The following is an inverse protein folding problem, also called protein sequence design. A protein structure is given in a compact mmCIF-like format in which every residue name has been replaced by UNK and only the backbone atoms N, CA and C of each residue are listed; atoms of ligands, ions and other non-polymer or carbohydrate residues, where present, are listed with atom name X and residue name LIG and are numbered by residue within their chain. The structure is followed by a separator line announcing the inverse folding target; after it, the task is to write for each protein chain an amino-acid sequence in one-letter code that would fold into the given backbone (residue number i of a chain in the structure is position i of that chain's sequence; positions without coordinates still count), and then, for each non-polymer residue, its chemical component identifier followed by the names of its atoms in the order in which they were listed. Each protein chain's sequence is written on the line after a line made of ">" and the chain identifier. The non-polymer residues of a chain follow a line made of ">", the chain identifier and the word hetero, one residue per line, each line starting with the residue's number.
data_IF_603551086038
#
_entry.id   IF_603551086038
#
_cell.length_a   1.000
_cell.length_b   1.000
_cell.length_c   1.000
_cell.angle_alpha   90.00
_cell.angle_beta   90.00
_cell.angle_gamma   90.00
#
_symmetry.space_group_name_H-M   'P 1'
#
loop_
_entity.id
_entity.type
_entity.pdbx_description
1 polymer ?
#
# COMPACT_ATOMS: atom_id res chain seq x y z
N UNK A 1 7.75 19.43 -45.59
CA UNK A 1 7.53 18.34 -45.22
C UNK A 1 6.81 18.41 -43.74
N UNK A 2 5.55 18.17 -43.57
CA UNK A 2 4.92 18.53 -41.93
C UNK A 2 5.70 17.50 -41.48
N UNK A 3 5.94 18.01 -40.11
CA UNK A 3 6.68 17.36 -39.35
C UNK A 3 5.70 16.32 -38.49
N UNK A 4 5.95 15.28 -39.27
CA UNK A 4 5.24 13.56 -38.59
C UNK A 4 5.58 13.54 -36.98
N UNK A 5 4.49 14.12 -36.61
CA UNK A 5 4.83 14.08 -35.03
C UNK A 5 4.68 12.58 -34.19
N UNK A 6 5.95 12.37 -34.00
CA UNK A 6 6.51 10.59 -33.29
C UNK A 6 5.48 10.38 -31.96
N UNK A 7 5.31 11.30 -31.24
CA UNK A 7 4.60 11.10 -29.85
C UNK A 7 3.59 12.09 -29.71
N UNK A 8 2.40 11.90 -28.73
CA UNK A 8 1.75 12.90 -28.04
C UNK A 8 1.29 12.24 -27.07
N UNK A 9 0.73 13.09 -26.01
CA UNK A 9 -0.13 13.11 -24.91
C UNK A 9 -1.80 13.24 -25.41
N UNK A 10 -2.01 11.62 -25.03
CA UNK A 10 -3.72 11.48 -25.33
C UNK A 10 -4.58 11.13 -23.91
N UNK A 11 -5.65 10.74 -24.57
CA UNK A 11 -6.60 10.34 -23.54
C UNK A 11 -6.41 8.75 -22.97
N UNK A 12 -5.54 7.85 -23.70
CA UNK A 12 -5.13 6.78 -23.55
C UNK A 12 -3.65 6.43 -22.78
N UNK A 13 -2.95 7.73 -22.46
CA UNK A 13 -1.74 8.06 -22.29
C UNK A 13 -0.86 8.57 -22.89
N UNK A 14 0.56 8.28 -22.78
CA UNK A 14 1.46 8.68 -23.78
C UNK A 14 1.45 7.65 -25.19
N UNK A 15 1.48 8.49 -26.11
CA UNK A 15 1.53 7.62 -27.39
C UNK A 15 2.91 7.95 -28.27
N UNK A 16 3.17 6.67 -28.52
CA UNK A 16 4.15 6.56 -29.38
C UNK A 16 3.52 5.92 -30.90
N UNK A 17 4.03 6.31 -32.10
CA UNK A 17 3.31 5.75 -33.54
C UNK A 17 4.83 4.41 -33.10
N UNK A 18 4.36 3.61 -33.69
CA UNK A 18 5.13 2.42 -34.10
C UNK A 18 6.52 2.08 -35.38
N UNK A 19 5.98 2.93 -36.01
CA UNK A 19 7.15 3.06 -37.28
C UNK A 19 7.90 4.11 -36.43
N UNK A 20 8.10 4.84 -35.60
CA UNK A 20 8.71 5.74 -35.15
C UNK A 20 9.94 4.51 -34.11
N UNK A 21 9.38 3.31 -33.72
CA UNK A 21 10.46 2.40 -33.28
C UNK A 21 10.68 1.51 -33.78
N UNK A 22 11.83 1.23 -33.89
CA UNK A 22 12.63 -0.45 -34.66
C UNK A 22 11.67 -1.64 -33.58
N UNK A 23 11.90 -2.69 -34.31
CA UNK A 23 11.42 -3.94 -33.92
C UNK A 23 12.25 -4.37 -32.73
N UNK A 24 13.47 -4.29 -32.08
CA UNK A 24 14.08 -4.35 -30.83
C UNK A 24 13.45 -3.39 -29.83
N UNK A 25 13.58 -2.13 -30.22
CA UNK A 25 12.37 -1.21 -28.90
C UNK A 25 10.74 -1.53 -28.71
N UNK A 26 10.24 -1.96 -29.94
CA UNK A 26 8.94 -2.26 -29.38
C UNK A 26 8.82 -3.83 -28.96
N UNK A 27 9.70 -5.12 -29.04
CA UNK A 27 9.65 -6.23 -28.09
C UNK A 27 10.79 -5.51 -26.32
N UNK A 28 11.28 -4.42 -27.00
CA UNK A 28 11.87 -3.99 -25.26
C UNK A 28 10.51 -3.39 -24.29
N UNK A 29 9.93 -2.70 -24.99
CA UNK A 29 8.54 -1.97 -24.40
C UNK A 29 7.79 -2.81 -24.03
N UNK A 30 7.42 -4.11 -24.75
CA UNK A 30 6.34 -4.75 -24.01
C UNK A 30 6.85 -5.77 -23.16
N UNK A 31 7.85 -6.01 -22.83
CA UNK A 31 8.83 -6.65 -21.91
C UNK A 31 8.45 -5.68 -20.67
N UNK A 32 9.31 -4.67 -20.77
CA UNK A 32 9.44 -3.58 -19.54
C UNK A 32 7.88 -3.10 -18.82
N UNK A 33 6.81 -3.00 -19.77
CA UNK A 33 5.41 -3.13 -19.47
C UNK A 33 5.12 -4.10 -19.23
N UNK A 34 5.20 -5.04 -19.00
CA UNK A 34 4.42 -6.86 -18.49
C UNK A 34 4.62 -6.85 -17.03
N UNK A 35 3.28 -6.50 -16.60
CA UNK A 35 3.55 -6.67 -15.41
C UNK A 35 3.51 -8.18 -14.52
N UNK A 36 4.08 -8.66 -13.80
CA UNK A 36 4.51 -10.05 -13.58
C UNK A 36 3.76 -10.10 -11.77
N UNK A 37 2.48 -10.77 -11.60
CA UNK A 37 2.30 -10.20 -10.33
C UNK A 37 2.94 -11.71 -9.37
N UNK A 38 3.55 -11.07 -8.20
CA UNK A 38 3.85 -12.42 -6.90
C UNK A 38 2.78 -13.10 -6.34
N UNK A 39 2.73 -14.62 -7.37
CA UNK A 39 2.16 -15.83 -6.54
C UNK A 39 3.38 -16.02 -5.58
N UNK A 40 2.57 -16.44 -4.69
CA UNK A 40 3.48 -17.58 -3.66
C UNK A 40 3.55 -18.46 -3.99
N UNK A 41 4.82 -19.66 -3.93
CA UNK A 41 5.30 -21.04 -4.33
C UNK A 41 4.06 -22.01 -3.58
N UNK A 42 3.20 -21.61 -2.32
CA UNK A 42 2.18 -22.45 -2.36
C UNK A 42 0.65 -22.37 -2.96
N UNK A 43 0.88 -21.49 -3.91
CA UNK A 43 -0.31 -21.15 -4.57
C UNK A 43 -1.17 -22.35 -5.72
N UNK A 44 -2.12 -22.69 -6.14
CA UNK A 44 -2.08 -23.39 -6.58
C UNK A 44 -2.31 -22.98 -8.51
N UNK A 45 -3.11 -21.42 -8.31
CA UNK A 45 -3.21 -20.48 -9.52
C UNK A 45 -1.60 -20.45 -9.83
N UNK A 46 -1.27 -20.27 -10.87
CA UNK A 46 0.01 -19.50 -11.23
C UNK A 46 -0.45 -18.04 -12.12
N UNK A 47 -0.20 -17.12 -11.61
CA UNK A 47 -0.19 -15.66 -11.78
C UNK A 47 -0.08 -15.43 -13.54
N UNK A 48 -0.65 -14.82 -14.04
CA UNK A 48 -0.96 -14.67 -15.61
C UNK A 48 -0.71 -13.24 -15.52
N UNK A 49 0.41 -13.07 -16.24
CA UNK A 49 1.29 -11.95 -16.91
C UNK A 49 0.17 -10.73 -17.28
N UNK A 50 0.10 -9.82 -16.83
CA UNK A 50 -0.45 -8.86 -17.72
C UNK A 50 0.14 -6.68 -18.19
N UNK A 51 -0.08 -6.55 -19.98
CA UNK A 51 0.48 -5.59 -19.83
C UNK A 51 -0.39 -4.45 -19.39
N UNK A 52 0.30 -3.66 -18.77
CA UNK A 52 0.30 -2.57 -18.07
C UNK A 52 0.12 -1.54 -19.88
N UNK A 53 0.22 -1.69 -20.44
CA UNK A 53 0.09 -0.91 -22.00
C UNK A 53 -0.75 -0.95 -22.99
N UNK A 54 -1.16 -0.34 -23.70
CA UNK A 54 -2.34 -0.95 -24.45
C UNK A 54 -1.47 -0.64 -26.16
N UNK A 55 -1.88 -1.61 -27.06
CA UNK A 55 -1.45 -1.08 -28.57
C UNK A 55 -3.04 -1.02 -29.21
N UNK A 56 -2.45 -0.65 -30.52
CA UNK A 56 -3.39 -0.22 -31.73
C UNK A 56 -2.69 -1.06 -33.29
N UNK A 57 -3.15 -1.41 -33.92
CA UNK A 57 -2.01 -1.54 -35.21
C UNK A 57 -1.06 -0.78 -35.27
N UNK A 58 -0.85 0.32 -35.10
CA UNK A 58 0.01 1.81 -35.70
C UNK A 58 0.75 2.38 -34.35
N UNK A 59 0.02 2.19 -32.92
CA UNK A 59 0.44 2.80 -31.80
C UNK A 59 0.65 2.10 -30.78
N UNK A 60 1.74 2.38 -29.87
CA UNK A 60 1.54 2.33 -28.10
C UNK A 60 0.86 3.17 -27.70
N UNK A 61 0.15 3.01 -26.43
CA UNK A 61 -0.11 3.98 -25.51
C UNK A 61 0.43 3.34 -24.17
N UNK A 62 1.10 3.92 -23.61
CA UNK A 62 2.16 3.85 -22.37
C UNK A 62 1.46 4.41 -21.48
N UNK A 63 2.36 4.28 -20.27
CA UNK A 63 1.92 4.88 -18.89
C UNK A 63 3.09 6.47 -18.89
N UNK A 64 2.00 7.63 -18.43
CA UNK A 64 2.72 9.10 -18.94
C UNK A 64 3.79 8.99 -18.07
N UNK A 65 4.34 9.02 -17.21
CA UNK A 65 5.78 9.23 -16.49
C UNK A 65 6.20 7.90 -17.43
N UNK A 66 6.22 6.98 -17.74
CA UNK A 66 7.30 5.72 -18.48
C UNK A 66 7.66 6.32 -19.45
N UNK A 67 6.38 7.45 -20.43
CA UNK A 67 6.71 7.77 -21.88
C UNK A 67 7.72 8.68 -21.88
N UNK A 68 7.64 9.77 -20.56
CA UNK A 68 8.68 11.05 -19.65
C UNK A 68 9.79 10.66 -20.20
N UNK A 69 10.11 9.69 -19.15
CA UNK A 69 11.59 8.87 -18.70
C UNK A 69 12.66 8.63 -19.77
N UNK A 70 11.87 7.95 -20.96
CA UNK A 70 12.76 6.56 -21.64
C UNK A 70 12.26 7.57 -23.23
N UNK A 71 11.26 8.47 -23.11
CA UNK A 71 10.95 9.00 -24.93
C UNK A 71 11.39 10.53 -24.62
N UNK A 72 10.94 11.55 -23.58
CA UNK A 72 11.30 12.76 -23.43
C UNK A 72 10.05 13.22 -23.30
N UNK A 73 9.51 14.32 -23.64
CA UNK A 73 8.39 15.50 -23.83
C UNK A 73 7.80 14.95 -24.88
N UNK A 74 6.49 14.39 -24.91
CA UNK A 74 5.47 14.47 -26.08
C UNK A 74 5.56 15.98 -26.93
N UNK A 75 5.55 15.13 -28.19
CA UNK A 75 5.94 16.72 -29.32
C UNK A 75 4.55 17.04 -29.38
N UNK A 76 2.64 16.74 -29.40
CA UNK A 76 2.06 17.11 -28.97
C UNK A 76 1.05 17.05 -27.49
N UNK A 77 0.36 17.89 -27.41
CA UNK A 77 -0.58 17.30 -26.30
C UNK A 77 -2.13 17.45 -26.45
N UNK A 78 -2.94 16.16 -26.42
CA UNK A 78 -4.06 16.08 -26.75
C UNK A 78 -5.11 16.32 -26.13
N UNK A 79 -4.50 16.29 -24.97
CA UNK A 79 -5.74 16.36 -23.38
C UNK A 79 -6.27 17.64 -23.24
N UNK A 80 -7.67 17.13 -23.62
CA UNK A 80 -8.45 18.45 -22.57
C UNK A 80 -8.18 19.20 -21.47
N UNK A 81 -8.29 20.63 -21.25
CA UNK A 81 -7.79 21.10 -19.90
C UNK A 81 -8.93 20.59 -18.53
N UNK A 82 -9.74 19.44 -19.05
CA UNK A 82 -10.97 19.21 -18.13
C UNK A 82 -11.75 20.62 -18.05
N UNK A 83 -12.96 20.74 -16.94
CA UNK A 83 -14.32 21.29 -16.68
C UNK A 83 -13.66 22.07 -15.61
N UNK A 84 -13.95 23.23 -15.75
CA UNK A 84 -13.36 24.32 -14.36
C UNK A 84 -14.59 24.67 -13.35
N UNK A 85 -13.86 24.12 -12.16
CA UNK A 85 -14.98 24.16 -11.06
C UNK A 85 -14.23 25.57 -10.11
N UNK A 86 -15.36 26.00 -9.22
CA UNK A 86 -14.88 27.27 -8.31
C UNK A 86 -15.61 26.58 -6.93
N UNK A 87 -14.50 26.16 -6.59
CA UNK A 87 -14.56 25.57 -5.19
C UNK A 87 -13.49 26.22 -4.62
N UNK A 88 -13.67 27.02 -3.07
CA UNK A 88 -12.64 27.10 -2.30
C UNK A 88 -12.10 26.52 -0.88
N UNK A 89 -11.12 26.18 -0.77
CA UNK A 89 -10.68 25.45 0.19
C UNK A 89 -11.08 25.79 1.67
N UNK A 90 -11.52 25.11 2.80
CA UNK A 90 -11.66 25.95 3.96
C UNK A 90 -10.91 25.15 4.73
N UNK A 91 -9.61 25.80 5.33
CA UNK A 91 -8.65 25.31 6.24
C UNK A 91 -7.59 25.49 5.98
N UNK A 92 -6.38 25.36 6.88
CA UNK A 92 -5.11 25.92 6.90
C UNK A 92 -4.43 24.21 6.63
N UNK A 93 -2.96 24.22 6.20
CA UNK A 93 -2.34 23.34 5.43
C UNK A 93 -1.53 23.78 6.43
N UNK A 94 -1.18 22.74 7.63
CA UNK A 94 -0.22 22.45 8.04
C UNK A 94 1.50 22.66 7.31
N UNK A 95 2.64 23.37 8.21
CA UNK A 95 4.01 24.26 7.25
C UNK A 95 4.28 22.98 6.42
N UNK A 96 4.54 21.80 7.15
CA UNK A 96 5.26 20.71 5.85
C UNK A 96 4.52 20.31 5.02
N UNK A 97 3.13 20.53 4.84
CA UNK A 97 2.25 20.29 4.05
C UNK A 97 2.23 21.12 2.92
N UNK A 98 2.45 22.88 2.98
CA UNK A 98 2.37 23.95 1.78
C UNK A 98 3.67 23.27 0.99
N UNK A 99 5.05 22.75 1.16
CA UNK A 99 6.12 22.18 0.33
C UNK A 99 5.44 21.55 -0.67
N UNK A 100 4.81 20.54 0.22
CA UNK A 100 4.55 18.84 -0.40
C UNK A 100 3.40 19.69 -1.75
N UNK A 101 1.98 20.39 -1.21
CA UNK A 101 1.17 20.97 -2.40
C UNK A 101 1.64 21.86 -3.37
N UNK A 102 3.12 22.61 -3.09
CA UNK A 102 3.30 23.44 -4.29
C UNK A 102 4.05 22.90 -5.00
N UNK A 103 4.79 21.83 -4.62
CA UNK A 103 5.41 20.94 -5.53
C UNK A 103 4.76 19.97 -6.29
N UNK A 104 3.90 19.14 -5.91
CA UNK A 104 3.42 18.81 -6.56
C UNK A 104 2.58 19.72 -7.67
N UNK A 105 1.73 21.29 -7.45
CA UNK A 105 1.31 21.86 -8.55
C UNK A 105 2.08 22.09 -9.50
N UNK A 106 3.29 22.20 -9.42
CA UNK A 106 4.25 22.26 -10.12
C UNK A 106 4.42 21.48 -11.14
N UNK A 107 4.79 20.07 -10.94
CA UNK A 107 4.73 18.87 -11.66
C UNK A 107 3.47 18.97 -12.40
N UNK A 108 2.31 19.01 -11.45
CA UNK A 108 1.11 18.56 -12.28
C UNK A 108 0.58 19.88 -13.69
N UNK A 109 1.55 21.12 -13.42
CA UNK A 109 1.43 22.05 -14.51
C UNK A 109 2.35 22.23 -15.45
N UNK A 110 3.84 21.31 -15.28
CA UNK A 110 4.59 21.03 -16.03
C UNK A 110 4.30 19.62 -16.73
N UNK A 111 4.29 18.66 -15.81
CA UNK A 111 4.24 17.15 -16.37
C UNK A 111 2.71 16.83 -16.48
N UNK A 112 1.94 17.28 -16.29
CA UNK A 112 0.31 16.36 -15.91
C UNK A 112 0.52 15.76 -14.83
N UNK A 113 0.96 15.73 -13.74
CA UNK A 113 1.05 14.89 -12.64
C UNK A 113 1.96 14.86 -11.68
N UNK A 114 1.65 13.62 -10.69
CA UNK A 114 2.87 13.32 -10.18
C UNK A 114 2.77 12.38 -8.96
N UNK A 115 3.36 11.61 -7.80
CA UNK A 115 3.05 10.99 -6.62
C UNK A 115 3.38 11.77 -5.66
N UNK A 116 2.14 11.50 -4.63
CA UNK A 116 2.46 12.35 -2.94
C UNK A 116 2.95 10.92 -2.55
N UNK A 117 3.84 10.91 -2.30
CA UNK A 117 4.55 9.62 -1.27
C UNK A 117 4.86 10.26 0.29
N UNK A 118 3.74 10.15 0.88
CA UNK A 118 3.87 10.46 1.98
C UNK A 118 3.33 9.82 2.99
N UNK A 119 3.75 9.55 4.59
CA UNK A 119 3.28 9.09 5.65
C UNK A 119 1.77 8.45 5.84
N UNK A 120 1.47 7.59 6.06
CA UNK A 120 -0.25 7.60 6.97
C UNK A 120 0.05 8.55 7.96
N UNK A 121 -1.26 9.41 7.76
CA UNK A 121 -1.80 10.16 8.78
C UNK A 121 -1.31 11.46 8.92
N UNK A 122 -0.42 12.16 8.02
CA UNK A 122 -0.14 13.13 7.23
C UNK A 122 -1.27 14.04 6.57
N UNK A 123 -2.00 13.59 6.61
CA UNK A 123 -2.83 14.65 6.16
C UNK A 123 -3.01 14.55 4.16
N UNK A 124 -2.92 13.42 3.56
CA UNK A 124 -2.33 13.29 2.20
C UNK A 124 -4.18 13.55 1.64
N UNK A 125 -5.37 13.48 2.10
CA UNK A 125 -6.89 13.70 1.59
C UNK A 125 -6.71 14.85 1.93
N UNK A 126 -6.48 15.74 2.70
CA UNK A 126 -6.65 17.13 2.90
C UNK A 126 -5.40 18.00 1.97
N UNK A 127 -4.48 17.33 1.60
CA UNK A 127 -3.56 17.96 0.92
C UNK A 127 -4.33 18.00 -0.80
N UNK A 128 -4.70 16.35 -0.92
CA UNK A 128 -5.25 16.28 -2.45
C UNK A 128 -6.46 17.24 -2.04
N UNK A 129 -7.32 17.60 -1.33
CA UNK A 129 -8.24 18.59 -1.27
C UNK A 129 -7.75 19.96 -2.13
N UNK A 130 -6.52 20.32 -1.02
CA UNK A 130 -6.05 21.21 -1.02
C UNK A 130 -6.01 21.82 -3.26
N UNK A 131 -5.20 20.72 -3.51
CA UNK A 131 -4.90 20.33 -4.75
C UNK A 131 -5.55 20.49 -5.80
N UNK A 132 -7.22 20.07 -5.59
CA UNK A 132 -8.08 19.88 -6.10
C UNK A 132 -9.14 21.32 -6.06
N UNK A 133 -8.73 21.75 -5.07
CA UNK A 133 -9.20 23.75 -4.94
C UNK A 133 -8.12 24.41 -6.09
N UNK A 134 -6.87 24.12 -5.71
CA UNK A 134 -6.15 25.19 -6.69
C UNK A 134 -5.77 24.75 -8.09
N UNK A 135 -5.98 24.05 -8.72
CA UNK A 135 -5.88 23.53 -9.88
C UNK A 135 -7.18 23.86 -10.27
N UNK A 136 -8.44 23.63 -9.83
CA UNK A 136 -9.59 24.56 -9.72
C UNK A 136 -10.03 23.30 -10.97
N UNK A 137 -10.47 22.26 -11.14
CA UNK A 137 -10.97 21.34 -12.50
C UNK A 137 -11.90 20.17 -11.51
N UNK A 138 -12.24 19.88 -12.63
CA UNK A 138 -13.46 18.67 -12.33
C UNK A 138 -12.13 17.54 -11.87
N UNK A 139 -13.05 16.41 -10.78
CA UNK A 139 -11.90 15.46 -10.49
C UNK A 139 -12.78 14.12 -10.26
N UNK A 140 -12.11 13.44 -10.72
CA UNK A 140 -12.31 11.91 -10.04
C UNK A 140 -11.14 11.59 -8.89
N UNK A 141 -12.07 10.82 -7.90
CA UNK A 141 -11.05 10.10 -6.85
C UNK A 141 -11.73 8.75 -6.65
N UNK A 142 -10.79 7.78 -7.29
CA UNK A 142 -10.51 6.41 -7.30
C UNK A 142 -10.64 5.51 -6.03
N UNK A 143 -11.48 5.09 -5.46
CA UNK A 143 -11.34 4.43 -4.39
C UNK A 143 -11.31 2.97 -4.97
N UNK A 144 -11.29 1.98 -4.08
CA UNK A 144 -11.57 0.57 -3.74
C UNK A 144 -12.73 -0.05 -2.87
N UNK A 145 -12.72 1.10 -1.54
CA UNK A 145 -13.97 0.57 -0.96
C UNK A 145 -15.00 1.46 -0.36
N UNK A 146 -16.07 1.34 -0.14
CA UNK A 146 -16.66 2.01 0.10
C UNK A 146 -16.55 2.98 1.31
N UNK A 147 -16.00 2.50 2.52
CA UNK A 147 -15.63 3.26 3.86
C UNK A 147 -14.33 4.40 3.50
N UNK A 148 -13.53 4.39 2.37
CA UNK A 148 -12.81 5.53 2.04
C UNK A 148 -13.44 6.11 1.32
N UNK A 149 -14.75 5.70 -0.09
CA UNK A 149 -15.48 6.69 -0.40
C UNK A 149 -16.28 7.53 0.56
N UNK A 150 -17.08 7.21 2.15
CA UNK A 150 -17.40 7.85 3.03
C UNK A 150 -16.60 8.68 3.32
N UNK A 151 -15.44 8.50 3.84
CA UNK A 151 -14.17 9.42 4.45
C UNK A 151 -13.38 10.40 3.70
N UNK A 152 -13.93 10.33 1.85
CA UNK A 152 -13.53 11.58 1.26
C UNK A 152 -14.74 12.33 1.07
N UNK A 153 -16.24 11.83 1.13
CA UNK A 153 -16.92 12.58 1.40
C UNK A 153 -17.06 13.59 2.47
N UNK A 154 -16.90 13.09 3.42
CA UNK A 154 -16.15 13.45 4.86
C UNK A 154 -15.62 14.73 4.73
N UNK A 155 -14.26 14.41 4.30
CA UNK A 155 -13.34 15.26 4.19
C UNK A 155 -13.75 16.46 3.09
N UNK A 156 -14.39 16.00 2.09
CA UNK A 156 -14.90 16.99 1.14
C UNK A 156 -15.70 18.35 1.83
N UNK A 157 -17.14 17.38 2.47
CA UNK A 157 -18.10 18.41 2.96
C UNK A 157 -17.11 19.70 3.93
N UNK A 158 -15.89 18.88 5.01
CA UNK A 158 -15.21 19.28 5.65
C UNK A 158 -14.52 20.88 4.99
N UNK A 159 -13.81 20.61 4.43
CA UNK A 159 -12.81 21.31 3.67
C UNK A 159 -13.12 21.97 2.14
N UNK A 160 -14.48 21.45 1.24
CA UNK A 160 -14.32 22.00 0.15
C UNK A 160 -16.21 22.32 0.54
N UNK A 161 -16.66 22.84 1.01
CA UNK A 161 -17.88 22.34 1.10
C UNK A 161 -18.99 22.69 0.26
N UNK A 162 -18.62 24.02 -0.45
CA UNK A 162 -19.49 24.38 -2.11
C UNK A 162 -19.58 23.63 -3.23
N UNK A 163 -18.34 22.02 -2.97
CA UNK A 163 -18.35 21.36 -4.10
C UNK A 163 -19.46 20.34 -4.26
N UNK A 164 -19.94 20.17 -5.15
CA UNK A 164 -21.14 19.27 -5.41
C UNK A 164 -20.15 17.82 -5.82
N UNK A 165 -20.52 17.28 -5.01
CA UNK A 165 -19.91 15.79 -4.98
C UNK A 165 -20.84 14.62 -5.48
N UNK A 166 -20.30 13.80 -6.56
CA UNK A 166 -21.22 12.65 -7.00
C UNK A 166 -20.50 11.47 -6.84
N UNK A 167 -21.28 10.43 -7.50
CA UNK A 167 -20.39 8.97 -7.45
C UNK A 167 -20.90 7.79 -8.84
N UNK A 168 -19.38 7.07 -9.07
CA UNK A 168 -20.24 5.94 -9.48
C UNK A 168 -19.50 5.06 -8.73
N UNK A 169 -20.74 3.81 -8.27
CA UNK A 169 -20.97 2.87 -7.82
C UNK A 169 -21.77 1.88 -8.41
N UNK A 170 -21.76 0.69 -8.20
CA UNK A 170 -22.54 -0.46 -8.99
C UNK A 170 -23.27 0.17 -10.32
N UNK A 171 -24.45 0.22 -10.04
CA UNK A 171 -25.56 1.12 -11.09
C UNK A 171 -25.93 2.45 -10.91
N UNK A 172 -25.21 2.96 -10.19
CA UNK A 172 -25.49 4.45 -9.92
C UNK A 172 -24.57 5.28 -10.79
N UNK A 173 -24.37 5.96 -11.29
CA UNK A 173 -23.67 7.00 -12.24
C UNK A 173 -24.17 8.48 -11.84
N UNK A 174 -23.69 9.43 -10.75
CA UNK A 174 -24.04 10.63 -10.86
C UNK A 174 -22.75 11.20 -10.95
N UNK A 175 -22.68 12.03 -11.97
CA UNK A 175 -21.78 12.93 -12.55
C UNK A 175 -22.08 13.66 -13.57
N UNK A 176 -23.38 14.10 -13.64
CA UNK A 176 -24.08 15.61 -13.97
C UNK A 176 -23.76 16.60 -13.18
N UNK A 177 -23.19 17.65 -13.20
CA UNK A 177 -23.35 19.17 -12.94
C UNK A 177 -22.59 18.82 -11.48
N UNK A 178 -21.86 17.68 -11.64
CA UNK A 178 -20.72 17.44 -10.16
C UNK A 178 -19.22 18.21 -10.31
N UNK A 179 -18.53 18.61 -9.28
CA UNK A 179 -17.39 19.01 -9.42
C UNK A 179 -16.14 17.90 -9.30
N UNK A 180 -16.49 17.21 -8.23
CA UNK A 180 -16.00 15.57 -7.46
C UNK A 180 -16.77 14.47 -7.86
N UNK A 181 -16.27 13.66 -8.38
CA UNK A 181 -16.96 12.36 -8.54
C UNK A 181 -16.27 10.75 -8.16
N UNK A 182 -16.68 10.66 -6.92
CA UNK A 182 -15.57 9.49 -6.21
C UNK A 182 -16.51 7.98 -6.75
N UNK A 183 -15.23 7.26 -7.56
CA UNK A 183 -15.50 6.21 -8.61
C UNK A 183 -14.69 5.15 -7.58
N UNK A 184 -16.08 3.81 -7.01
CA UNK A 184 -15.77 3.09 -7.16
C UNK A 184 -14.65 1.85 -8.32
N UNK A 185 -13.12 1.69 -7.49
CA UNK A 185 -12.41 1.07 -8.70
C UNK A 185 -12.76 -0.46 -9.19
N UNK A 186 -13.78 -1.26 -8.63
CA UNK A 186 -14.89 -2.35 -8.74
C UNK A 186 -16.07 -1.99 -10.23
N UNK A 187 -16.57 -0.65 -10.00
CA UNK A 187 -17.03 -0.23 -10.94
C UNK A 187 -17.06 0.22 -11.77
N UNK A 188 -15.57 0.71 -12.10
CA UNK A 188 -15.14 1.89 -13.45
C UNK A 188 -14.29 0.34 -14.36
N UNK A 189 -13.62 -1.09 -13.34
CA UNK A 189 -12.79 -1.78 -14.13
C UNK A 189 -13.96 -2.64 -14.73
N UNK A 190 -14.76 -3.01 -14.18
CA UNK A 190 -15.72 -4.25 -14.40
C UNK A 190 -17.23 -3.69 -15.46
N UNK A 191 -16.91 -2.63 -16.05
CA UNK A 191 -18.04 -2.24 -16.97
C UNK A 191 -17.22 -1.32 -18.09
N UNK A 192 -17.77 -1.15 -18.99
CA UNK A 192 -17.85 -0.53 -20.21
C UNK A 192 -18.30 0.99 -20.12
N UNK A 193 -17.50 2.29 -20.45
CA UNK A 193 -17.99 3.46 -20.23
C UNK A 193 -17.87 4.29 -21.52
N UNK A 194 -18.64 5.21 -21.94
CA UNK A 194 -18.28 5.65 -22.81
C UNK A 194 -17.05 6.69 -22.31
N UNK A 195 -16.01 6.90 -23.71
CA UNK A 195 -14.70 7.89 -23.38
C UNK A 195 -15.63 9.57 -23.18
N UNK A 196 -16.35 9.62 -23.48
CA UNK A 196 -17.07 11.08 -23.63
C UNK A 196 -17.72 11.25 -21.91
N UNK A 197 -18.04 10.17 -21.21
CA UNK A 197 -17.80 10.62 -19.82
C UNK A 197 -16.98 10.85 -18.27
N UNK A 198 -15.54 10.71 -19.30
CA UNK A 198 -14.20 11.06 -18.12
C UNK A 198 -13.83 12.29 -18.85
N UNK A 199 -14.40 13.18 -19.95
CA UNK A 199 -13.81 13.70 -21.12
C UNK A 199 -13.75 14.98 -20.35
N UNK A 200 -14.50 15.95 -19.24
CA UNK A 200 -14.44 16.61 -18.57
C UNK A 200 -13.65 16.70 -17.18
N UNK A 201 -13.23 15.33 -17.05
CA UNK A 201 -12.53 15.71 -15.86
C UNK A 201 -10.83 16.11 -15.90
N UNK A 202 -10.19 16.80 -15.65
CA UNK A 202 -9.25 17.34 -15.04
C UNK A 202 -8.04 16.67 -14.24
N UNK A 203 -8.75 15.77 -13.68
CA UNK A 203 -7.80 15.71 -12.11
C UNK A 203 -8.30 14.20 -12.06
N UNK A 204 -7.22 12.93 -11.53
CA UNK A 204 -7.69 11.64 -11.42
C UNK A 204 -6.40 11.72 -10.06
N UNK A 205 -7.20 11.00 -8.77
CA UNK A 205 -6.41 10.55 -7.20
C UNK A 205 -7.01 9.37 -7.28
N UNK A 206 -5.53 8.86 -7.13
CA UNK A 206 -5.86 7.21 -6.59
C UNK A 206 -4.95 6.92 -5.40
N UNK A 207 -5.22 6.34 -4.21
CA UNK A 207 -4.65 6.28 -3.10
C UNK A 207 -4.87 4.99 -2.32
N UNK A 208 -3.30 4.41 -1.25
CA UNK A 208 -3.22 3.96 -0.60
C UNK A 208 -1.80 2.20 -0.29
N UNK A 209 -1.47 2.12 0.91
CA UNK A 209 -0.84 0.46 0.86
C UNK A 209 0.26 -0.35 2.32
N UNK A 210 0.68 -1.40 2.42
CA UNK A 210 1.62 -2.07 3.53
C UNK A 210 1.64 -3.31 3.26
N UNK A 211 3.31 -3.30 3.79
CA UNK A 211 4.04 -5.41 3.35
C UNK A 211 3.56 -6.43 4.21
N UNK A 212 3.42 -7.67 3.34
CA UNK A 212 3.21 -8.59 3.11
C UNK A 212 3.39 -9.58 4.44
N UNK A 213 5.01 -9.13 5.02
CA UNK A 213 5.58 -10.01 6.31
C UNK A 213 5.06 -9.58 7.63
N UNK A 214 4.72 -8.20 7.73
CA UNK A 214 4.11 -7.72 9.09
C UNK A 214 3.45 -8.43 9.84
N UNK A 215 3.82 -8.50 11.27
CA UNK A 215 3.31 -9.06 11.88
C UNK A 215 2.05 -8.11 12.95
N UNK A 216 0.99 -8.59 12.76
CA UNK A 216 0.06 -7.82 13.63
C UNK A 216 -0.51 -8.22 14.93
N UNK A 217 -0.77 -7.82 15.92
CA UNK A 217 -1.72 -8.55 17.17
C UNK A 217 -2.76 -8.80 17.09
N UNK A 218 -3.41 -9.71 16.54
CA UNK A 218 -4.61 -10.50 16.88
C UNK A 218 -5.21 -11.01 18.38
N UNK A 219 -6.89 -11.57 18.38
CA UNK A 219 -7.73 -11.66 19.76
C UNK A 219 -6.78 -13.33 19.31
N UNK A 220 -6.22 -13.99 18.14
CA UNK A 220 -6.11 -14.83 18.05
C UNK A 220 -4.99 -15.30 17.98
N UNK A 221 -4.12 -14.35 18.18
CA UNK A 221 -2.29 -14.30 18.72
C UNK A 221 -1.88 -13.54 17.53
N UNK A 222 -0.30 -13.27 17.54
CA UNK A 222 0.20 -12.70 16.31
C UNK A 222 0.14 -13.10 14.69
N UNK A 223 -0.55 -12.56 13.77
CA UNK A 223 -0.65 -12.83 12.49
C UNK A 223 -0.15 -11.88 11.60
N UNK A 224 0.63 -12.48 10.46
CA UNK A 224 1.21 -11.82 9.45
C UNK A 224 0.03 -10.93 8.21
N UNK A 225 -0.07 -9.94 7.99
CA UNK A 225 -0.72 -9.36 7.78
C UNK A 225 -0.94 -9.47 6.24
N UNK A 226 -0.04 -9.78 5.30
CA UNK A 226 0.00 -10.72 4.00
C UNK A 226 -1.38 -11.84 4.31
N UNK A 227 -1.12 -12.82 5.62
CA UNK A 227 -1.91 -13.79 5.50
C UNK A 227 -3.05 -13.07 6.06
N UNK A 228 -3.61 -11.86 6.88
CA UNK A 228 -5.06 -11.24 7.12
C UNK A 228 -5.65 -11.01 5.56
N UNK A 229 -4.58 -10.57 4.70
CA UNK A 229 -5.28 -9.95 3.26
C UNK A 229 -5.67 -11.45 2.75
N UNK A 230 -5.20 -12.67 2.51
CA UNK A 230 -5.33 -13.78 2.04
C UNK A 230 -6.26 -14.24 2.64
N UNK A 231 -6.85 -14.07 3.98
CA UNK A 231 -7.75 -14.52 4.72
C UNK A 231 -9.43 -13.63 4.08
N UNK A 232 -9.16 -12.50 3.80
CA UNK A 232 -10.16 -11.63 3.76
C UNK A 232 -10.41 -11.76 2.17
N UNK A 233 -9.58 -12.07 1.69
CA UNK A 233 -9.96 -12.36 0.23
C UNK A 233 -10.62 -13.66 -0.28
N UNK A 234 -10.23 -14.77 0.15
CA UNK A 234 -11.02 -15.97 0.63
C UNK A 234 -12.23 -16.08 1.49
N UNK A 235 -12.52 -14.66 1.59
CA UNK A 235 -13.63 -14.87 2.70
C UNK A 235 -13.80 -15.24 3.69
N UNK A 236 -12.34 -16.17 4.33
CA UNK A 236 -12.48 -16.33 5.54
C UNK A 236 -12.83 -15.75 6.94
N UNK A 237 -13.31 -15.81 8.28
CA UNK A 237 -13.41 -15.37 9.25
C UNK A 237 -12.11 -14.82 9.64
N UNK A 238 -12.41 -13.74 9.85
CA UNK A 238 -11.01 -12.67 10.08
C UNK A 238 -10.99 -12.72 11.91
N UNK A 239 -9.69 -12.53 12.66
CA UNK A 239 -9.34 -11.99 13.53
C UNK A 239 -9.83 -10.25 14.25
N UNK A 240 -10.18 -10.17 15.12
CA UNK A 240 -10.33 -8.57 15.80
C UNK A 240 -8.39 -8.05 15.86
N UNK A 241 -7.75 -6.87 15.05
CA UNK A 241 -6.72 -6.53 15.20
C UNK A 241 -6.82 -5.63 16.77
N UNK A 242 -5.73 -5.63 17.47
CA UNK A 242 -5.32 -4.88 18.99
C UNK A 242 -4.89 -3.23 18.13
N UNK A 243 -5.94 -2.91 18.71
CA UNK A 243 -5.72 -1.15 18.66
C UNK A 243 -5.74 -0.55 19.60
N UNK A 244 -4.86 0.66 19.54
CA UNK A 244 -4.65 1.89 20.17
C UNK A 244 -5.81 3.08 19.99
N UNK A 245 -6.97 2.99 21.58
CA UNK A 245 -7.84 4.25 21.07
C UNK A 245 -7.45 5.16 22.19
N UNK A 246 -7.13 6.30 21.39
CA UNK A 246 -6.38 7.96 21.81
C UNK A 246 -7.47 8.32 22.95
N UNK A 247 -8.72 8.35 23.06
CA UNK A 247 -9.96 8.60 23.85
C UNK A 247 -9.05 7.82 25.42
N UNK A 248 -9.54 6.90 25.04
CA UNK A 248 -9.56 6.03 26.48
C UNK A 248 -7.98 5.25 26.92
N UNK A 249 -6.93 6.02 26.26
CA UNK A 249 -5.71 5.75 26.43
C UNK A 249 -5.51 4.51 26.73
N UNK A 250 -6.47 2.99 25.89
CA UNK A 250 -6.29 1.77 26.06
C UNK A 250 -6.23 0.94 25.05
N UNK A 251 -5.59 -0.65 24.94
CA UNK A 251 -5.59 -0.66 23.94
C UNK A 251 -6.56 -2.00 23.73
N UNK A 252 -7.89 -2.02 22.68
CA UNK A 252 -8.65 -2.78 22.61
C UNK A 252 -8.62 -3.68 21.30
N UNK A 253 -9.43 -4.91 21.49
CA UNK A 253 -9.29 -5.48 20.04
C UNK A 253 -10.99 -5.03 18.71
N UNK A 254 -10.13 -4.59 17.89
CA UNK A 254 -11.09 -4.28 17.00
C UNK A 254 -11.50 -5.08 16.22
N UNK A 255 -12.68 -4.97 15.17
CA UNK A 255 -12.71 -5.87 14.01
C UNK A 255 -12.71 -5.11 12.98
N UNK A 256 -10.75 -6.09 12.28
CA UNK A 256 -10.92 -5.97 11.01
C UNK A 256 -11.89 -6.18 10.06
N UNK A 257 -12.08 -5.01 8.80
CA UNK A 257 -13.06 -4.60 8.30
C UNK A 257 -12.57 -4.76 6.78
N UNK A 258 -11.22 -4.79 6.49
CA UNK A 258 -10.63 -4.81 5.06
C UNK A 258 -9.05 -5.02 5.53
N UNK A 259 -8.74 -5.43 4.53
CA UNK A 259 -7.13 -5.45 4.26
C UNK A 259 -6.56 -5.56 2.12
N UNK A 260 -5.44 -4.83 1.89
CA UNK A 260 -4.81 -4.76 0.75
C UNK A 260 -3.62 -5.20 1.02
N UNK A 261 -3.21 -4.63 -0.60
CA UNK A 261 -1.17 -5.06 -0.87
C UNK A 261 -0.83 -3.87 -2.03
N UNK A 262 -0.08 -4.09 -1.75
CA UNK A 262 1.02 -3.26 -2.60
C UNK A 262 2.26 -3.96 -3.19
N UNK A 263 2.94 -3.06 -4.24
CA UNK A 263 4.30 -4.17 -4.74
C UNK A 263 5.58 -3.24 -3.84
N UNK A 264 6.58 -3.90 -3.91
CA UNK A 264 7.96 -3.89 -3.21
C UNK A 264 8.39 -2.43 -2.85
N UNK A 265 8.66 -1.95 -1.95
CA UNK A 265 9.42 -0.95 -1.29
C UNK A 265 10.37 -1.28 -0.49
N UNK A 266 11.79 -0.36 -0.10
CA UNK A 266 12.68 -0.75 0.94
C UNK A 266 11.85 -0.44 2.25
N UNK A 267 12.70 -1.47 3.25
CA UNK A 267 11.70 -1.88 4.10
C UNK A 267 12.88 -0.87 5.68
N UNK A 268 12.93 -0.16 6.53
CA UNK A 268 13.51 -0.05 7.63
C UNK A 268 12.94 -1.38 8.72
N UNK A 269 14.39 -2.00 8.89
CA UNK A 269 14.33 -2.58 10.34
C UNK A 269 14.27 -2.34 11.23
N UNK A 270 13.24 -2.09 12.21
CA UNK A 270 13.27 -1.85 13.57
C UNK A 270 14.17 -2.68 14.65
N UNK A 271 14.83 -2.61 15.16
CA UNK A 271 15.29 -3.99 16.01
C UNK A 271 14.95 -3.18 17.64
N UNK A 272 13.92 -3.69 18.17
CA UNK A 272 13.76 -3.62 19.47
C UNK A 272 14.14 -5.04 20.38
N UNK A 273 14.22 -4.45 21.66
CA UNK A 273 14.44 -5.85 22.98
C UNK A 273 13.93 -7.14 22.52
N UNK A 274 12.80 -7.12 21.85
CA UNK A 274 12.07 -8.67 21.80
C UNK A 274 11.52 -8.51 20.75
N UNK A 275 11.68 -7.81 19.33
CA UNK A 275 11.17 -7.72 18.62
C UNK A 275 11.57 -7.39 17.25
N UNK A 276 11.36 -7.32 16.14
CA UNK A 276 11.88 -6.56 14.58
C UNK A 276 10.13 -6.34 14.18
N UNK A 277 10.87 -5.33 14.07
CA UNK A 277 9.65 -4.50 13.42
C UNK A 277 9.86 -4.06 11.42
N UNK A 278 9.47 -4.70 10.52
CA UNK A 278 9.97 -4.24 9.55
C UNK A 278 8.99 -3.49 8.81
N UNK A 279 9.14 -1.65 7.98
CA UNK A 279 8.03 -0.73 8.01
C UNK A 279 8.73 -0.13 6.51
N UNK A 280 8.02 0.58 6.16
CA UNK A 280 8.53 1.96 5.25
C UNK A 280 8.88 2.51 5.78
N UNK A 281 10.20 3.78 5.38
CA UNK A 281 11.00 4.72 6.45
C UNK A 281 9.85 5.75 6.72
N UNK A 282 8.94 6.17 6.35
CA UNK A 282 7.92 7.26 7.12
C UNK A 282 6.78 6.90 7.70
N UNK A 283 6.96 5.19 8.25
CA UNK A 283 6.13 4.47 9.01
C UNK A 283 6.04 4.70 10.14
N UNK A 284 4.18 5.52 11.12
CA UNK A 284 4.83 6.17 11.85
C UNK A 284 4.70 4.84 13.33
N UNK A 285 5.39 5.00 13.90
CA UNK A 285 5.69 4.08 15.64
C UNK A 285 4.93 5.37 16.30
N UNK A 286 4.15 4.32 17.30
CA UNK A 286 3.74 5.33 18.53
C UNK A 286 4.59 5.08 19.50
N UNK A 287 6.00 5.99 19.94
CA UNK A 287 6.63 6.24 21.03
C UNK A 287 6.00 7.12 22.28
N UNK A 288 6.41 7.18 23.40
CA UNK A 288 6.47 8.21 24.62
C UNK A 288 5.95 9.78 24.13
N UNK A 289 6.85 9.80 23.54
CA UNK A 289 6.52 11.31 22.79
C UNK A 289 5.61 11.34 21.48
N UNK A 290 4.86 10.55 21.69
CA UNK A 290 3.76 10.63 20.42
C UNK A 290 4.19 9.42 19.07
N UNK A 291 3.42 9.91 18.10
CA UNK A 291 4.26 9.36 16.74
C UNK A 291 5.53 9.95 16.25
N UNK A 292 6.38 8.92 15.82
CA UNK A 292 7.37 9.06 15.45
C UNK A 292 7.62 8.82 14.18
N UNK A 293 8.39 8.80 12.99
CA UNK A 293 8.24 8.11 11.72
C UNK A 293 9.58 7.38 11.96
N UNK A 294 9.29 5.77 10.99
CA UNK A 294 10.65 4.92 11.55
C UNK A 294 12.19 5.39 11.33
N UNK A 295 12.08 5.84 10.13
CA UNK A 295 13.43 6.59 9.66
C UNK A 295 14.11 7.82 10.47
N UNK A 296 13.33 8.59 11.51
CA UNK A 296 13.64 9.41 12.57
C UNK A 296 13.78 8.60 14.03
N UNK A 297 13.70 7.94 14.20
CA UNK A 297 13.94 6.84 15.56
C UNK A 297 15.19 6.91 15.78
N UNK A 298 15.35 6.92 16.97
CA UNK A 298 17.13 7.04 17.50
C UNK A 298 16.93 6.15 18.74
N UNK A 299 18.01 5.07 18.63
CA UNK A 299 18.44 4.68 19.68
C UNK A 299 18.33 4.92 20.91
N UNK A 300 17.43 4.35 21.70
CA UNK A 300 16.63 4.26 23.18
C UNK A 300 15.84 5.23 23.14
N UNK A 301 14.99 5.42 21.76
CA UNK A 301 13.52 5.79 21.59
C UNK A 301 12.40 4.75 22.52
N UNK A 302 11.96 5.19 23.04
CA UNK A 302 10.53 4.16 23.75
C UNK A 302 9.32 3.93 22.82
N UNK A 303 9.05 2.93 22.57
CA UNK A 303 7.91 2.47 21.39
C UNK A 303 6.88 2.17 22.43
N UNK A 304 5.24 2.49 21.91
CA UNK A 304 4.64 2.32 23.12
C UNK A 304 3.82 1.14 22.43
N UNK A 305 3.80 -0.80 23.27
CA UNK A 305 3.43 -1.56 22.89
C UNK A 305 2.71 -2.38 24.41
N UNK A 306 1.61 -3.11 23.48
CA UNK A 306 1.22 -4.07 24.57
C UNK A 306 1.76 -4.48 25.24
N UNK A 307 2.16 -4.48 26.61
CA UNK A 307 2.89 -5.35 27.46
C UNK A 307 2.00 -6.05 28.35
N UNK A 308 1.62 -7.60 28.17
CA UNK A 308 1.31 -8.15 29.29
C UNK A 308 1.87 -8.56 30.65
N UNK A 309 1.63 -7.98 31.80
CA UNK A 309 2.81 -8.14 32.96
C UNK A 309 2.23 -10.08 33.52
N UNK A 310 1.07 -9.82 33.27
CA UNK A 310 0.74 -11.28 33.79
C UNK A 310 1.25 -12.80 32.41
N UNK A 311 2.25 -11.92 31.69
CA UNK A 311 2.93 -13.22 30.36
C UNK A 311 4.46 -13.17 31.12
N UNK A 312 4.90 -12.32 31.62
CA UNK A 312 6.88 -12.28 32.21
C UNK A 312 6.60 -13.34 33.70
N UNK A 313 5.87 -12.96 34.60
CA UNK A 313 5.89 -13.00 36.17
C UNK A 313 5.27 -14.79 36.07
N UNK A 314 5.07 -15.87 34.92
CA UNK A 314 4.79 -16.94 34.62
C UNK A 314 5.63 -17.64 33.76
N UNK A 315 6.45 -16.92 33.13
CA UNK A 315 7.94 -17.63 32.42
C UNK A 315 8.78 -17.71 33.14
N UNK A 316 9.04 -18.77 33.87
CA UNK A 316 10.17 -18.81 34.31
C UNK A 316 10.60 -19.66 32.98
N UNK A 317 11.50 -19.30 32.09
CA UNK A 317 11.90 -19.32 31.33
C UNK A 317 13.74 -20.05 31.46
N UNK A 318 13.86 -21.61 31.92
CA UNK A 318 14.88 -22.24 31.93
C UNK A 318 16.23 -21.26 31.96
N UNK A 319 17.44 -20.82 32.18
CA UNK A 319 17.84 -19.83 31.93
C UNK A 319 19.04 -20.45 31.05
N UNK A 320 18.86 -20.31 29.39
CA UNK A 320 19.37 -21.39 28.55
C UNK A 320 21.02 -20.70 28.63
N UNK A 321 22.10 -21.72 28.90
CA UNK A 321 23.14 -21.53 28.56
C UNK A 321 23.41 -21.03 26.75
N UNK A 322 24.62 -20.49 27.10
CA UNK A 322 25.02 -19.54 25.57
C UNK A 322 25.03 -20.87 24.33
N UNK A 323 25.53 -22.24 24.90
CA UNK A 323 25.28 -23.37 23.93
C UNK A 323 23.82 -23.47 23.78
N UNK A 324 22.78 -23.73 24.23
CA UNK A 324 21.41 -23.95 23.99
C UNK A 324 20.59 -22.66 23.46
N UNK A 325 21.29 -21.26 23.62
CA UNK A 325 20.37 -20.28 23.09
C UNK A 325 21.35 -20.12 21.53
N UNK A 326 22.40 -20.90 20.89
CA UNK A 326 23.37 -20.67 20.08
C UNK A 326 21.71 -21.94 19.11
N UNK A 327 21.88 -23.41 19.52
CA UNK A 327 20.83 -24.14 19.18
C UNK A 327 19.62 -23.91 18.79
N UNK A 328 18.94 -22.49 19.50
CA UNK A 328 17.76 -21.63 19.41
C UNK A 328 17.76 -20.99 18.59
N UNK A 329 18.80 -19.89 18.39
CA UNK A 329 18.94 -18.96 17.11
C UNK A 329 19.15 -19.88 15.74
N UNK A 330 19.83 -20.79 15.88
CA UNK A 330 20.32 -21.64 14.50
C UNK A 330 19.02 -22.02 13.86
N UNK A 331 18.38 -22.70 15.23
CA UNK A 331 16.97 -23.87 14.66
C UNK A 331 16.00 -22.82 14.14
N UNK A 332 15.74 -21.50 14.80
CA UNK A 332 14.68 -20.60 14.17
C UNK A 332 14.97 -19.58 13.26
N UNK A 333 16.73 -19.20 12.78
CA UNK A 333 16.60 -19.24 11.40
C UNK A 333 16.39 -20.11 10.44
N UNK A 334 16.42 -21.26 10.87
CA UNK A 334 16.79 -22.46 10.01
C UNK A 334 15.16 -23.11 9.96
N UNK A 335 14.57 -24.07 9.99
CA UNK A 335 13.68 -25.61 9.97
C UNK A 335 12.91 -24.98 11.35
N UNK A 336 13.27 -24.44 12.65
CA UNK A 336 12.84 -24.63 13.59
C UNK A 336 11.70 -23.42 13.98
N UNK A 337 10.44 -23.87 14.75
CA UNK A 337 9.57 -22.95 14.44
C UNK A 337 9.27 -22.66 16.60
N UNK A 338 9.05 -21.62 16.76
CA UNK A 338 8.41 -20.90 17.94
C UNK A 338 6.63 -20.59 17.61
N UNK A 339 5.90 -21.72 18.32
CA UNK A 339 4.70 -21.61 18.58
C UNK A 339 4.50 -21.26 20.07
N UNK A 340 3.12 -20.87 20.20
CA UNK A 340 2.23 -20.27 21.38
C UNK A 340 1.42 -21.88 21.70
N UNK A 341 1.59 -22.12 23.15
CA UNK A 341 0.81 -23.21 23.46
C UNK A 341 -1.05 -22.38 23.87
N UNK A 342 -1.78 -23.46 24.17
CA UNK A 342 -3.02 -22.74 24.65
C UNK A 342 -2.77 -22.34 25.85
N UNK A 343 -1.55 -23.04 26.77
CA UNK A 343 -1.06 -21.96 27.87
C UNK A 343 -0.62 -20.95 27.77
N UNK A 344 -0.36 -20.39 27.04
CA UNK A 344 0.67 -19.15 26.71
C UNK A 344 2.00 -19.33 27.15
N UNK A 345 2.40 -20.41 26.87
CA UNK A 345 3.77 -20.95 26.73
C UNK A 345 4.40 -21.56 25.20
N UNK A 346 5.67 -20.71 25.45
CA UNK A 346 6.33 -20.54 23.60
C UNK A 346 7.13 -22.04 23.98
N UNK A 347 6.63 -22.77 22.56
CA UNK A 347 7.35 -24.10 22.65
C UNK A 347 8.26 -23.84 21.51
N UNK A 348 9.53 -24.20 21.55
CA UNK A 348 10.33 -24.39 20.71
C UNK A 348 9.94 -25.93 19.73
N UNK A 349 9.85 -25.89 18.39
CA UNK A 349 9.71 -27.08 17.40
C UNK A 349 10.66 -27.21 16.89
N UNK A 350 11.68 -28.32 16.21
CA UNK A 350 12.27 -28.57 15.30
C UNK A 350 11.77 -29.84 14.71
N UNK A 351 11.18 -29.77 13.61
CA UNK A 351 11.28 -30.55 12.37
C UNK A 351 12.13 -31.08 11.54
N UNK A 352 12.25 -32.17 11.08
CA UNK A 352 13.56 -32.69 10.53
C UNK A 352 13.00 -34.12 9.60
N UNK A 353 13.34 -34.26 8.40
CA UNK A 353 13.11 -35.45 7.83
C UNK A 353 14.03 -36.90 8.58
N UNK A 354 13.54 -38.13 8.18
CA UNK A 354 14.11 -39.31 9.03
C UNK A 354 15.14 -39.40 8.83
N UNK A 355 16.00 -38.91 7.60
CA UNK A 355 17.54 -38.73 6.77
C UNK A 355 18.11 -37.86 8.43
N UNK A 356 17.27 -37.29 8.72
CA UNK A 356 18.20 -36.10 9.92
C UNK A 356 18.01 -36.67 11.43
N UNK A 357 17.60 -37.97 12.05
CA UNK A 357 17.12 -38.05 13.34
C UNK A 357 18.28 -37.92 14.02
N UNK A 358 19.53 -38.05 13.94
CA UNK A 358 20.47 -38.34 14.58
C UNK A 358 20.87 -36.42 15.27
N UNK A 359 20.84 -35.50 13.95
CA UNK A 359 21.09 -34.33 14.04
C UNK A 359 19.63 -33.90 14.93
N UNK A 360 18.39 -34.51 14.89
CA UNK A 360 17.10 -33.75 15.75
C UNK A 360 17.64 -34.37 17.38
N UNK A 361 17.49 -35.47 17.38
CA UNK A 361 18.03 -36.02 18.81
C UNK A 361 19.29 -35.77 19.27
N UNK A 362 20.25 -34.77 18.80
CA UNK A 362 21.38 -34.24 19.45
C UNK A 362 20.72 -32.62 19.61
N UNK A 363 19.63 -32.43 19.12
CA UNK A 363 19.45 -30.95 19.79
C UNK A 363 18.20 -31.09 20.87
N UNK A 364 17.84 -32.43 20.70
CA UNK A 364 17.30 -32.72 22.33
C UNK A 364 18.01 -33.09 23.32
N UNK A 365 18.61 -33.68 23.13
CA UNK A 365 20.05 -33.82 24.02
C UNK A 365 20.50 -32.38 24.62
N UNK A 366 20.51 -31.68 23.83
CA UNK A 366 21.18 -30.32 24.23
C UNK A 366 19.85 -29.59 25.40
N UNK A 367 19.09 -29.72 25.35
CA UNK A 367 18.14 -29.26 26.37
C UNK A 367 17.64 -30.40 27.64
N UNK A 368 18.02 -31.75 27.69
CA UNK A 368 17.71 -32.77 28.60
C UNK A 368 16.37 -33.07 28.34
N UNK A 369 16.06 -33.21 26.59
CA UNK A 369 15.28 -34.06 26.27
C UNK A 369 15.89 -35.89 26.26
N UNK A 370 15.01 -36.72 26.79
CA UNK A 370 15.52 -37.73 26.58
C UNK A 370 14.71 -38.73 25.45
N UNK A 371 13.35 -38.40 25.44
CA UNK A 371 12.89 -38.91 24.33
C UNK A 371 12.18 -38.14 23.12
N UNK A 372 12.22 -38.17 22.16
CA UNK A 372 12.07 -37.79 20.94
C UNK A 372 10.11 -38.34 19.91
#
# INVERSE_FOLDING_TARGET
>A
MEDETATYMGQKGYTIYKENLDIDEQILLRKDLEAKPYVPKSSLNKATNFPIYRESHKKFYIPRFYGYENYGEPDEFKLGKGGKIKVKFKGELRDFQKPIVETYLKSAKTKGGGLLEIHTGAGKTVMGLKIIADLGVKTIIIVHKEFLLRQWVERIEQFLPEAKVGKIQASIIDIEDKDIVICMLQSISMKEYPISLFSEFGLTIVDECFPYNQHIHTDKGAVRIGSLYEKWENKEELPKILSFNRETKQFEYKKMTYAWRKEKEDLIKIKLSKKVINCTPEHKILTTKGYVEANKLNEGDLIISKYDKNHIDNIISPALNEDQLQVVYGSYLGDGHIGITKKNRYRLRFTHGEKQKEYCEWKANMFGIEEL
#
